data_IF_407354225854
#
_entry.id   IF_407354225854
#
_cell.length_a   1.000
_cell.length_b   1.000
_cell.length_c   1.000
_cell.angle_alpha   90.00
_cell.angle_beta   90.00
_cell.angle_gamma   90.00
#
_symmetry.space_group_name_H-M   'P 1'
#
loop_
_entity.id
_entity.type
_entity.pdbx_description
1 polymer ?
#
# COMPACT_ATOMS: atom_id res chain seq x y z
N UNK A 1 28.08 -0.03 -69.29
CA UNK A 1 29.02 0.11 -68.62
C UNK A 1 28.69 1.46 -67.72
N UNK A 2 28.74 1.68 -66.68
CA UNK A 2 28.12 2.30 -64.95
C UNK A 2 27.92 3.34 -65.93
N UNK A 3 26.65 4.34 -65.19
CA UNK A 3 26.31 5.27 -63.83
C UNK A 3 25.38 5.09 -62.94
N UNK A 4 26.00 4.51 -61.84
CA UNK A 4 24.81 4.01 -60.60
C UNK A 4 24.75 5.57 -59.86
N UNK A 5 23.44 6.16 -59.93
CA UNK A 5 23.38 7.17 -59.08
C UNK A 5 23.12 7.07 -57.25
N UNK A 6 24.14 7.47 -56.72
CA UNK A 6 24.15 7.19 -55.28
C UNK A 6 22.96 7.79 -55.05
N UNK A 7 22.01 8.20 -54.35
CA UNK A 7 21.29 8.52 -53.85
C UNK A 7 21.09 8.81 -51.85
N UNK A 8 22.04 9.64 -51.15
CA UNK A 8 21.99 9.98 -50.01
C UNK A 8 21.02 10.02 -49.41
N UNK A 9 20.32 9.14 -48.18
CA UNK A 9 18.81 9.42 -47.88
C UNK A 9 19.59 9.92 -45.77
N UNK A 10 19.36 10.42 -45.50
CA UNK A 10 19.68 11.29 -44.16
C UNK A 10 18.53 10.49 -43.23
N UNK A 11 19.46 9.38 -42.63
CA UNK A 11 18.63 8.66 -41.17
C UNK A 11 18.70 9.98 -40.18
N UNK A 12 17.18 10.54 -40.35
CA UNK A 12 16.62 10.93 -39.16
C UNK A 12 16.17 10.04 -37.91
N UNK A 13 17.06 9.81 -36.70
CA UNK A 13 16.80 8.80 -35.69
C UNK A 13 15.70 9.83 -35.01
N UNK A 14 14.76 9.89 -35.08
CA UNK A 14 13.66 10.65 -34.21
C UNK A 14 13.79 9.26 -32.70
N UNK A 15 14.62 10.11 -31.70
CA UNK A 15 14.53 9.97 -29.97
C UNK A 15 12.79 10.58 -29.82
N UNK A 16 12.04 9.32 -29.93
CA UNK A 16 10.48 9.79 -29.09
C UNK A 16 11.12 9.43 -28.22
N UNK A 17 11.43 10.52 -27.09
CA UNK A 17 11.29 10.42 -25.67
C UNK A 17 9.49 10.95 -25.12
N UNK A 18 8.86 9.45 -25.11
CA UNK A 18 8.07 9.24 -24.59
C UNK A 18 7.58 9.66 -23.54
N UNK A 19 7.16 11.63 -23.29
CA UNK A 19 6.93 12.08 -21.78
C UNK A 19 6.00 11.03 -21.92
N UNK A 20 5.67 10.75 -20.88
CA UNK A 20 4.22 9.91 -20.43
C UNK A 20 2.82 10.99 -19.96
N UNK A 21 2.25 10.92 -21.26
CA UNK A 21 1.21 11.80 -20.89
C UNK A 21 0.40 11.22 -20.03
N UNK A 22 0.48 11.82 -19.01
CA UNK A 22 -0.27 10.92 -18.09
C UNK A 22 -2.07 10.84 -18.35
N UNK A 23 -2.62 9.43 -18.44
CA UNK A 23 -4.39 9.47 -18.41
C UNK A 23 -4.96 10.17 -17.71
N UNK A 24 -5.98 11.34 -18.57
CA UNK A 24 -6.61 12.14 -17.41
C UNK A 24 -7.63 10.77 -16.58
N UNK A 25 -7.49 11.11 -15.28
CA UNK A 25 -8.18 10.69 -14.33
C UNK A 25 -9.85 10.83 -14.55
N UNK A 26 -10.20 9.58 -14.82
CA UNK A 26 -11.62 9.38 -14.79
C UNK A 26 -12.53 8.93 -13.80
N UNK A 27 -13.77 9.61 -13.08
CA UNK A 27 -14.79 9.14 -12.03
C UNK A 27 -15.50 7.95 -12.61
N UNK A 28 -15.43 6.90 -11.66
CA UNK A 28 -16.18 5.85 -12.10
C UNK A 28 -17.61 6.53 -11.73
N UNK A 29 -18.56 5.50 -12.14
CA UNK A 29 -20.15 5.64 -12.16
C UNK A 29 -20.75 5.24 -10.45
N UNK A 30 -19.85 4.59 -10.43
CA UNK A 30 -20.18 4.12 -8.77
C UNK A 30 -18.37 4.28 -7.71
N UNK A 31 -18.69 4.59 -6.70
CA UNK A 31 -17.24 4.12 -5.97
C UNK A 31 -17.08 2.80 -5.47
N UNK A 32 -16.08 2.40 -5.39
CA UNK A 32 -15.24 1.04 -5.15
C UNK A 32 -15.70 1.15 -3.28
N UNK A 33 -16.48 0.05 -2.72
CA UNK A 33 -16.78 0.37 -1.68
C UNK A 33 -16.29 -0.27 -0.52
N UNK A 34 -15.43 0.35 0.21
CA UNK A 34 -14.88 -0.23 1.18
C UNK A 34 -15.60 -1.46 2.53
N UNK A 35 -15.03 -2.45 2.62
CA UNK A 35 -15.78 -3.11 3.65
C UNK A 35 -15.89 -2.57 5.13
N UNK A 36 -16.71 -3.23 5.85
CA UNK A 36 -16.58 -2.38 7.46
C UNK A 36 -15.26 -3.08 8.03
N UNK A 37 -14.36 -2.28 8.49
CA UNK A 37 -13.38 -2.60 9.65
C UNK A 37 -13.76 -4.07 10.20
N UNK A 38 -14.73 -3.80 10.79
CA UNK A 38 -15.56 -5.26 11.42
C UNK A 38 -15.05 -6.46 10.83
N UNK A 39 -15.26 -6.47 9.85
CA UNK A 39 -15.35 -7.52 8.56
C UNK A 39 -13.68 -8.25 8.54
N UNK A 40 -12.70 -7.31 9.39
CA UNK A 40 -11.12 -7.94 9.08
C UNK A 40 -10.98 -8.04 10.55
N UNK A 41 -10.17 -9.65 10.54
CA UNK A 41 -10.05 -10.25 11.84
C UNK A 41 -8.37 -10.32 11.64
N UNK A 42 -7.92 -9.45 12.21
CA UNK A 42 -6.22 -9.37 12.05
C UNK A 42 -5.78 -10.61 12.83
N UNK A 43 -4.87 -11.42 12.99
CA UNK A 43 -4.15 -12.72 13.21
C UNK A 43 -2.83 -12.39 13.86
N UNK A 44 -1.95 -11.15 13.68
CA UNK A 44 -1.07 -10.94 14.09
C UNK A 44 -0.72 -10.55 15.33
N UNK A 45 -0.08 -10.65 16.42
CA UNK A 45 0.17 -10.62 18.14
C UNK A 45 0.78 -9.14 17.85
N UNK A 46 1.15 -8.45 16.89
CA UNK A 46 2.24 -7.66 16.62
C UNK A 46 1.47 -6.05 16.06
N UNK A 47 2.16 -5.37 15.80
CA UNK A 47 1.59 -3.79 15.61
C UNK A 47 1.33 -3.76 14.18
N UNK A 48 1.32 -4.78 13.49
CA UNK A 48 0.41 -4.65 12.08
C UNK A 48 -0.97 -5.21 12.60
N UNK A 49 -1.47 -5.30 13.75
CA UNK A 49 -2.37 -6.08 13.80
C UNK A 49 -3.34 -4.31 14.37
N UNK A 50 -3.91 -3.51 13.37
CA UNK A 50 -4.57 -2.52 13.28
C UNK A 50 -5.76 -2.65 14.60
N UNK A 51 -6.18 -3.50 14.81
CA UNK A 51 -7.16 -3.70 16.09
C UNK A 51 -6.75 -3.51 17.40
N UNK A 52 -5.68 -4.32 17.63
CA UNK A 52 -4.85 -3.89 18.71
C UNK A 52 -4.05 -2.80 18.97
N UNK A 53 -3.74 -1.98 17.95
CA UNK A 53 -3.94 -0.45 18.14
C UNK A 53 -4.84 0.55 18.73
N UNK A 54 -5.95 -0.22 17.89
CA UNK A 54 -7.19 0.86 18.70
C UNK A 54 -7.06 0.48 20.18
N UNK A 55 -6.67 -0.84 20.79
CA UNK A 55 -6.47 -0.91 22.33
C UNK A 55 -5.44 -0.01 22.97
N UNK A 56 -4.19 0.63 22.14
CA UNK A 56 -2.82 1.75 22.88
C UNK A 56 -4.12 2.80 23.37
N UNK A 57 -3.88 2.89 24.67
CA UNK A 57 -3.67 4.07 25.72
C UNK A 57 -5.05 3.94 26.55
N UNK A 58 -5.75 4.54 27.36
CA UNK A 58 -6.81 4.64 28.11
C UNK A 58 -7.98 4.50 27.56
N UNK A 59 -8.16 4.91 26.02
CA UNK A 59 -9.74 5.08 26.14
C UNK A 59 -9.85 3.60 24.57
N UNK A 60 -9.90 3.16 23.88
CA UNK A 60 -10.10 1.97 23.58
C UNK A 60 -11.08 2.63 22.13
N UNK A 61 -10.04 2.57 20.64
CA UNK A 61 -10.47 3.50 19.46
C UNK A 61 -11.57 2.62 18.68
N UNK A 62 -12.66 2.63 18.13
CA UNK A 62 -13.54 1.73 17.61
C UNK A 62 -13.71 2.01 16.00
N UNK A 63 -13.76 1.07 15.25
CA UNK A 63 -13.88 1.78 13.58
C UNK A 63 -14.74 2.71 13.76
N UNK A 64 -14.82 3.56 12.71
CA UNK A 64 -15.75 4.76 12.82
C UNK A 64 -16.30 4.48 11.00
N UNK A 65 -17.38 4.59 10.50
CA UNK A 65 -17.96 4.52 9.29
C UNK A 65 -17.07 5.69 8.27
N UNK A 66 -16.49 5.25 7.30
CA UNK A 66 -15.81 5.94 6.38
C UNK A 66 -16.71 7.37 6.03
N UNK A 67 -16.27 8.34 6.39
CA UNK A 67 -17.42 9.62 5.06
C UNK A 67 -17.50 9.42 3.94
N UNK A 68 -19.10 9.28 3.56
CA UNK A 68 -19.39 9.15 2.22
C UNK A 68 -19.16 9.99 1.24
N UNK A 69 -18.37 10.48 0.39
CA UNK A 69 -18.13 11.60 -0.37
C UNK A 69 -18.95 11.52 -1.54
N UNK A 70 -20.07 12.44 -2.22
CA UNK A 70 -20.79 12.63 -2.95
C UNK A 70 -19.63 12.59 -4.31
N UNK A 71 -20.09 12.39 -5.31
CA UNK A 71 -18.98 12.23 -6.59
C UNK A 71 -18.87 13.90 -6.84
N UNK A 72 -19.92 15.04 -7.24
CA UNK A 72 -19.71 16.25 -7.29
C UNK A 72 -18.68 16.84 -6.47
N UNK A 73 -18.28 16.69 -4.95
CA UNK A 73 -17.55 16.88 -4.36
C UNK A 73 -15.53 15.87 -4.75
N UNK A 74 -16.07 15.10 -4.99
CA UNK A 74 -14.32 14.35 -5.78
C UNK A 74 -14.25 14.93 -6.96
N UNK A 75 -15.29 15.09 -7.75
CA UNK A 75 -14.91 15.97 -8.81
C UNK A 75 -13.90 17.53 -9.06
N UNK A 76 -14.56 18.36 -7.60
CA UNK A 76 -14.49 19.39 -7.15
C UNK A 76 -12.38 19.46 -6.55
N UNK A 77 -12.63 18.35 -5.56
CA UNK A 77 -11.16 17.60 -5.40
C UNK A 77 -10.41 17.14 -6.14
N UNK A 78 -10.67 16.45 -7.20
CA UNK A 78 -9.98 15.69 -8.41
C UNK A 78 -9.62 17.04 -9.18
N UNK A 79 -10.09 17.73 -9.08
CA UNK A 79 -9.86 19.44 -9.65
C UNK A 79 -8.67 20.16 -9.70
N UNK A 80 -8.97 20.36 -8.14
CA UNK A 80 -7.96 21.50 -7.33
C UNK A 80 -6.64 20.53 -6.92
N UNK A 81 -6.65 19.06 -6.80
CA UNK A 81 -5.23 18.18 -6.18
C UNK A 81 -5.86 16.68 -6.56
N UNK A 82 -5.06 17.35 -8.33
CA UNK A 82 -4.98 15.73 -9.20
C UNK A 82 -4.13 14.52 -8.62
N UNK A 83 -3.43 15.67 -7.51
CA UNK A 83 -2.21 14.44 -8.09
C UNK A 83 -1.88 13.13 -6.18
N UNK A 84 -1.62 12.36 -5.88
CA UNK A 84 -1.33 11.90 -4.36
C UNK A 84 -0.49 12.45 -3.68
N UNK A 85 -1.13 13.53 -2.53
CA UNK A 85 -0.61 14.32 -1.78
C UNK A 85 0.56 13.40 -1.12
N UNK A 86 1.63 13.02 -0.87
CA UNK A 86 2.39 12.14 -0.11
C UNK A 86 3.34 13.08 1.28
N UNK A 87 3.46 12.10 2.18
CA UNK A 87 3.48 12.68 3.83
C UNK A 87 5.49 13.23 3.60
N UNK A 88 5.33 14.47 4.18
CA UNK A 88 6.62 14.99 4.65
C UNK A 88 7.17 14.16 5.91
N UNK A 89 8.05 13.09 4.90
CA UNK A 89 9.06 12.20 6.31
C UNK A 89 9.96 13.12 6.65
N UNK A 90 9.55 14.38 7.17
CA UNK A 90 10.75 15.10 8.26
C UNK A 90 9.70 14.62 9.55
N UNK A 91 11.21 14.52 10.41
CA UNK A 91 10.64 14.81 12.16
C UNK A 91 10.58 16.29 12.07
N UNK A 92 10.02 16.78 13.47
CA UNK A 92 8.81 15.54 14.13
C UNK A 92 7.41 15.31 12.93
N UNK A 93 7.32 13.65 12.80
CA UNK A 93 6.20 13.77 11.80
C UNK A 93 4.43 14.28 12.49
N UNK A 94 3.96 14.90 11.74
CA UNK A 94 2.61 15.31 11.87
C UNK A 94 1.24 13.72 11.15
N UNK A 95 0.97 14.07 12.95
CA UNK A 95 -0.63 13.23 13.26
C UNK A 95 -1.79 13.86 12.19
N UNK A 96 -2.07 14.96 11.77
CA UNK A 96 -2.61 15.89 11.36
C UNK A 96 -2.57 15.97 9.68
N UNK A 97 -1.50 16.12 9.30
CA UNK A 97 -0.75 15.96 7.82
C UNK A 97 -1.35 14.48 7.37
N UNK A 98 -1.32 13.22 8.06
CA UNK A 98 -1.30 12.02 7.73
C UNK A 98 -3.12 11.96 7.46
N UNK A 99 -3.77 12.46 8.66
CA UNK A 99 -5.51 12.37 8.73
C UNK A 99 -5.79 13.49 7.08
N UNK A 100 -5.06 14.62 6.93
CA UNK A 100 -5.12 15.14 5.70
C UNK A 100 -4.99 14.21 4.50
N UNK A 101 -3.86 13.51 4.29
CA UNK A 101 -3.56 12.50 3.11
C UNK A 101 -4.69 11.57 3.48
N UNK A 102 -5.23 11.53 4.19
CA UNK A 102 -6.05 10.19 4.40
C UNK A 102 -7.67 10.45 3.28
N UNK A 103 -7.81 12.10 4.26
CA UNK A 103 -9.05 12.91 3.69
C UNK A 103 -9.04 12.84 2.22
N UNK A 104 -7.84 13.45 1.72
CA UNK A 104 -7.64 13.52 0.18
C UNK A 104 -8.09 12.13 -0.67
N UNK A 105 -6.85 11.30 0.10
CA UNK A 105 -6.44 10.16 -0.82
C UNK A 105 -7.56 8.99 -1.28
N UNK A 106 -8.21 8.84 -0.10
CA UNK A 106 -9.01 7.69 0.19
C UNK A 106 -10.40 8.26 -0.64
N UNK A 107 -11.36 9.38 -0.69
CA UNK A 107 -11.83 9.36 -1.68
C UNK A 107 -11.86 9.39 -3.18
N UNK A 108 -10.60 9.78 -3.47
CA UNK A 108 -9.92 9.87 -4.98
C UNK A 108 -10.07 8.19 -5.42
N UNK A 109 -9.12 7.48 -4.32
CA UNK A 109 -8.91 5.76 -4.61
C UNK A 109 -10.64 5.44 -4.27
N UNK A 110 -11.67 5.12 -4.02
CA UNK A 110 -12.71 5.08 -3.95
C UNK A 110 -13.46 5.31 -5.37
N UNK A 111 -13.76 6.29 -5.87
CA UNK A 111 -13.77 7.43 -7.06
C UNK A 111 -13.50 6.96 -8.12
N UNK A 112 -11.69 7.06 -8.62
CA UNK A 112 -11.07 6.83 -10.04
C UNK A 112 -10.88 5.36 -9.84
N UNK A 113 -10.76 4.64 -8.53
CA UNK A 113 -10.26 3.01 -8.81
C UNK A 113 -8.69 3.30 -8.80
N UNK A 114 -7.85 4.54 -8.59
CA UNK A 114 -6.13 4.42 -9.33
C UNK A 114 -5.43 4.51 -7.83
N UNK A 115 -4.54 3.24 -7.58
CA UNK A 115 -4.00 2.50 -6.34
C UNK A 115 -2.58 3.53 -6.10
N UNK A 116 -2.43 4.35 -7.43
CA UNK A 116 -1.16 5.59 -6.47
C UNK A 116 -1.85 5.82 -5.54
N UNK A 117 -3.00 6.17 -5.02
CA UNK A 117 -3.92 6.81 -3.88
C UNK A 117 -3.30 5.70 -2.94
N UNK A 118 -3.30 4.42 -2.73
CA UNK A 118 -3.09 3.89 -2.16
C UNK A 118 -1.39 3.55 -1.37
N UNK A 119 -0.29 4.22 -2.13
CA UNK A 119 0.93 4.28 -1.88
C UNK A 119 0.94 5.76 -0.91
N UNK A 120 0.13 6.62 -1.04
CA UNK A 120 0.02 7.58 0.09
C UNK A 120 -0.49 7.21 1.27
N UNK A 121 -1.42 6.72 1.55
CA UNK A 121 -2.39 6.02 2.31
C UNK A 121 -1.44 5.00 3.00
N UNK A 122 -0.43 4.40 2.66
CA UNK A 122 0.74 3.59 2.94
C UNK A 122 1.29 4.48 3.92
N UNK A 123 2.13 4.91 3.25
CA UNK A 123 3.16 5.56 3.46
C UNK A 123 2.66 6.47 4.86
N UNK A 124 1.24 7.11 4.88
CA UNK A 124 0.96 8.25 5.83
C UNK A 124 0.59 6.73 7.27
N UNK A 125 0.41 5.60 6.67
CA UNK A 125 -0.16 5.01 8.12
C UNK A 125 0.80 4.22 8.55
N UNK A 126 2.01 3.76 7.76
CA UNK A 126 3.28 3.29 7.75
C UNK A 126 4.02 4.01 8.88
N UNK A 127 4.38 5.08 8.26
CA UNK A 127 5.65 5.61 8.68
C UNK A 127 4.98 7.15 9.67
N UNK A 128 3.67 7.64 9.55
CA UNK A 128 3.47 8.86 10.35
C UNK A 128 2.52 8.16 11.42
N UNK A 129 1.11 7.49 11.21
CA UNK A 129 0.37 6.92 12.25
C UNK A 129 0.65 6.03 13.20
N UNK A 130 1.54 4.93 12.57
CA UNK A 130 1.68 4.01 13.77
C UNK A 130 3.03 4.45 14.56
N UNK A 131 3.70 5.32 13.68
CA UNK A 131 5.21 5.07 14.82
C UNK A 131 4.21 6.40 15.93
N UNK A 132 3.37 7.52 15.75
CA UNK A 132 2.98 8.22 16.63
C UNK A 132 1.80 7.36 17.68
N UNK A 133 1.90 5.73 17.53
CA UNK A 133 1.25 5.37 18.89
C UNK A 133 2.09 4.58 19.82
N UNK A 134 3.47 4.71 19.72
CA UNK A 134 4.65 4.48 20.68
C UNK A 134 4.81 5.85 21.47
N UNK A 135 4.86 6.91 20.86
CA UNK A 135 4.45 8.09 21.72
C UNK A 135 3.58 8.42 22.34
N UNK A 136 3.89 9.10 23.64
CA UNK A 136 2.40 9.52 24.64
C UNK A 136 2.47 10.61 24.59
N UNK A 137 1.51 11.07 23.58
CA UNK A 137 1.61 12.71 23.32
C UNK A 137 -0.32 12.52 22.69
N UNK A 138 -0.90 13.78 23.11
CA UNK A 138 -2.19 14.01 22.79
C UNK A 138 -2.91 13.69 21.29
N UNK A 139 -1.81 13.89 20.53
CA UNK A 139 -2.53 13.10 19.03
C UNK A 139 -2.11 11.26 19.05
N UNK A 140 -1.67 11.24 20.26
CA UNK A 140 -2.04 9.41 20.07
C UNK A 140 -3.23 9.26 20.15
N UNK A 141 -4.17 9.56 20.42
CA UNK A 141 -5.73 8.96 20.10
C UNK A 141 -6.45 9.19 18.37
N UNK A 142 -5.79 10.48 18.08
CA UNK A 142 -5.97 10.58 16.76
C UNK A 142 -5.13 9.91 15.75
N UNK A 143 -3.70 9.26 16.20
CA UNK A 143 -3.43 8.56 15.51
C UNK A 143 -3.89 7.01 15.84
N UNK A 144 -4.65 6.61 16.87
CA UNK A 144 -4.97 5.15 17.23
C UNK A 144 -6.46 5.57 16.28
N UNK A 145 -7.24 6.26 16.33
CA UNK A 145 -8.65 6.06 15.49
C UNK A 145 -8.13 5.72 14.06
N UNK A 146 -7.07 6.30 13.50
CA UNK A 146 -7.23 6.62 11.86
C UNK A 146 -6.66 5.43 11.47
N UNK A 147 -5.45 4.75 12.58
CA UNK A 147 -5.04 3.48 12.75
C UNK A 147 -6.18 2.10 12.40
N UNK A 148 -7.21 2.51 13.59
CA UNK A 148 -8.15 1.68 13.13
C UNK A 148 -9.08 1.61 11.98
N UNK A 149 -9.61 2.99 11.89
CA UNK A 149 -10.43 3.09 10.47
C UNK A 149 -9.05 2.41 9.36
N UNK A 150 -7.97 2.32 9.07
CA UNK A 150 -7.33 2.16 7.85
C UNK A 150 -7.80 0.74 7.64
N UNK A 151 -8.25 -0.42 8.51
CA UNK A 151 -8.90 -1.92 8.03
C UNK A 151 -9.81 -1.80 7.08
N UNK A 152 -10.55 -0.20 6.68
CA UNK A 152 -11.42 -0.57 5.97
C UNK A 152 -11.31 -0.16 4.62
N UNK A 153 -10.10 0.35 4.32
CA UNK A 153 -9.88 0.47 2.87
C UNK A 153 -8.38 -0.52 2.53
N UNK A 154 -8.49 -1.75 3.66
CA UNK A 154 -7.55 -2.94 2.96
C UNK A 154 -8.01 -3.63 2.07
N UNK A 155 -9.56 -3.62 1.96
CA UNK A 155 -10.10 -4.16 0.56
C UNK A 155 -11.15 -3.88 0.33
N UNK A 156 -11.27 -2.98 -1.05
CA UNK A 156 -12.40 -2.44 -1.84
C UNK A 156 -13.07 -3.26 -2.73
N UNK A 157 -14.55 -3.38 -2.93
CA UNK A 157 -15.50 -3.96 -3.73
C UNK A 157 -16.18 -3.31 -4.95
N UNK A 158 -16.14 -3.69 -5.81
CA UNK A 158 -17.43 -3.27 -6.97
C UNK A 158 -18.04 -4.39 -7.48
N UNK A 159 -18.80 -4.65 -8.32
CA UNK A 159 -19.63 -5.41 -8.81
C UNK A 159 -18.61 -6.76 -9.80
N UNK A 160 -17.49 -6.42 -9.77
CA UNK A 160 -17.08 -7.23 -10.94
C UNK A 160 -15.44 -7.94 -9.45
N UNK A 161 -15.36 -7.63 -8.41
CA UNK A 161 -14.43 -8.07 -7.84
C UNK A 161 -13.67 -7.58 -6.45
N UNK A 162 -12.94 -7.46 -5.97
CA UNK A 162 -11.90 -7.18 -5.17
C UNK A 162 -10.51 -6.57 -5.36
N UNK A 163 -10.40 -5.34 -4.60
CA UNK A 163 -9.00 -4.64 -4.65
C UNK A 163 -8.24 -5.23 -3.53
N UNK A 164 -7.31 -5.34 -3.24
CA UNK A 164 -6.68 -5.71 -2.07
C UNK A 164 -5.35 -4.60 -2.27
N UNK A 165 -5.34 -3.80 -0.85
CA UNK A 165 -4.36 -2.55 -0.64
C UNK A 165 -3.80 -2.65 0.58
N UNK A 166 -3.87 -3.23 1.44
CA UNK A 166 -2.99 -3.69 2.77
C UNK A 166 -2.90 -5.33 2.87
N UNK A 167 -1.01 -5.15 2.85
CA UNK A 167 -0.44 -6.84 2.67
C UNK A 167 -0.66 -6.91 4.52
N UNK A 168 -1.69 -7.19 5.04
CA UNK A 168 -1.24 -7.72 6.70
C UNK A 168 -1.97 -9.02 6.69
N UNK A 169 -1.38 -9.75 8.11
CA UNK A 169 -1.76 -10.82 8.68
C UNK A 169 -3.57 -10.48 8.75
N UNK A 170 -4.22 -11.43 8.15
CA UNK A 170 -5.96 -10.88 8.74
C UNK A 170 -6.85 -12.18 7.44
N UNK A 171 -8.15 -12.44 7.90
CA UNK A 171 -8.96 -13.19 7.62
C UNK A 171 -10.25 -11.83 7.22
N UNK A 172 -10.72 -12.05 6.58
CA UNK A 172 -11.88 -10.99 5.86
C UNK A 172 -12.77 -12.04 5.58
N UNK A 173 -14.00 -11.41 5.56
CA UNK A 173 -15.68 -12.13 5.41
C UNK A 173 -15.88 -10.92 4.37
N UNK A 174 -16.05 -10.81 2.91
CA UNK A 174 -17.17 -9.88 2.07
C UNK A 174 -17.99 -10.44 1.59
N UNK A 175 -19.26 -9.37 1.58
CA UNK A 175 -20.22 -9.57 1.27
C UNK A 175 -20.56 -8.33 0.38
N UNK A 176 -20.75 -8.45 -0.72
CA UNK A 176 -21.86 -7.82 -1.59
C UNK A 176 -23.30 -8.45 -2.52
N UNK A 177 -23.79 -7.55 -2.95
CA UNK A 177 -25.32 -8.08 -3.69
C UNK A 177 -24.75 -8.93 -5.40
N UNK A 178 -23.47 -9.09 -4.74
CA UNK A 178 -23.04 -9.69 -6.24
C UNK A 178 -22.64 -11.00 -6.26
N UNK A 179 -21.87 -10.52 -5.31
CA UNK A 179 -20.65 -12.12 -4.68
C UNK A 179 -20.90 -12.44 -2.56
N UNK A 180 -20.40 -13.79 -2.34
CA UNK A 180 -20.00 -13.70 -0.86
C UNK A 180 -18.62 -14.13 -1.01
N UNK A 181 -17.68 -14.05 -0.45
CA UNK A 181 -16.20 -14.50 -0.29
C UNK A 181 -15.49 -14.49 1.10
N UNK A 182 -14.29 -15.82 1.28
CA UNK A 182 -13.27 -14.74 2.48
C UNK A 182 -12.35 -15.20 1.79
N UNK A 183 -11.85 -13.76 2.60
CA UNK A 183 -9.74 -14.14 1.85
C UNK A 183 -9.11 -13.88 3.33
N UNK A 184 -8.05 -15.20 3.38
CA UNK A 184 -7.42 -15.58 4.24
C UNK A 184 -5.55 -14.89 3.93
N UNK A 185 -5.26 -14.27 4.40
CA UNK A 185 -4.13 -13.55 3.82
C UNK A 185 -3.11 -13.53 4.74
N UNK A 186 -2.08 -14.12 4.67
CA UNK A 186 -0.36 -14.66 4.93
C UNK A 186 0.28 -13.70 4.46
N UNK A 187 1.10 -12.62 5.42
CA UNK A 187 1.99 -11.67 4.68
C UNK A 187 3.09 -11.71 5.51
N UNK A 188 4.32 -11.94 5.08
CA UNK A 188 5.12 -11.19 5.68
C UNK A 188 5.78 -9.51 6.12
N UNK A 189 5.18 -8.62 4.45
CA UNK A 189 4.85 -7.45 4.69
C UNK A 189 5.04 -6.48 6.29
N UNK A 190 4.68 -5.46 6.40
CA UNK A 190 5.78 -4.54 5.78
C UNK A 190 7.66 -5.18 5.86
N UNK A 191 7.32 -5.95 6.66
CA UNK A 191 8.93 -6.66 6.90
C UNK A 191 9.97 -7.28 6.36
N UNK A 192 9.26 -8.30 5.20
CA UNK A 192 9.62 -9.08 4.33
C UNK A 192 8.53 -9.28 3.58
N UNK A 193 8.98 -9.76 2.16
CA UNK A 193 8.67 -9.94 0.66
C UNK A 193 7.27 -10.10 -0.13
N UNK A 194 6.90 -11.94 1.52
CA UNK A 194 5.98 -12.72 0.98
C UNK A 194 4.67 -12.50 1.02
N UNK A 195 3.81 -12.21 -0.10
CA UNK A 195 2.31 -11.88 0.31
C UNK A 195 1.76 -12.92 -0.18
N UNK A 196 0.65 -13.69 0.49
CA UNK A 196 -0.18 -14.85 -0.03
C UNK A 196 -1.47 -14.33 0.57
N UNK A 197 -2.68 -14.67 -0.38
CA UNK A 197 -4.05 -15.06 -0.34
C UNK A 197 -4.67 -15.93 -0.69
N UNK A 198 -5.66 -16.72 0.22
CA UNK A 198 -6.41 -17.51 0.06
C UNK A 198 -8.08 -17.46 -0.30
N UNK A 199 -8.32 -17.71 -1.39
CA UNK A 199 -10.25 -17.54 -1.26
C UNK A 199 -10.69 -18.62 -1.04
N UNK A 200 -11.86 -18.07 -0.16
CA UNK A 200 -12.63 -19.06 0.43
C UNK A 200 -14.28 -18.53 0.36
N UNK A 201 -15.27 -19.65 1.03
CA UNK A 201 -16.67 -19.15 0.72
C UNK A 201 -16.94 -19.14 -0.26
N UNK A 202 -16.96 -19.05 -1.38
CA UNK A 202 -17.01 -18.76 -2.52
C UNK A 202 -17.85 -20.01 -3.30
N UNK A 203 -18.74 -20.00 -4.05
CA UNK A 203 -19.22 -21.10 -5.22
C UNK A 203 -18.27 -21.43 -6.14
N UNK A 204 -18.43 -22.62 -6.29
CA UNK A 204 -17.41 -23.68 -7.44
C UNK A 204 -17.63 -22.38 -9.21
N UNK A 205 -16.21 -22.34 -9.34
CA UNK A 205 -15.92 -22.17 -10.57
C UNK A 205 -16.51 -20.05 -10.61
N UNK A 206 -16.90 -19.30 -9.44
CA UNK A 206 -17.14 -17.93 -9.41
C UNK A 206 -16.10 -17.02 -10.31
N UNK A 207 -16.80 -16.31 -11.03
CA UNK A 207 -15.70 -15.43 -12.25
C UNK A 207 -15.60 -14.45 -10.87
N UNK A 208 -14.62 -13.53 -10.65
CA UNK A 208 -14.43 -12.60 -10.06
C UNK A 208 -12.99 -12.06 -10.79
N UNK A 209 -12.84 -10.97 -10.72
CA UNK A 209 -11.30 -9.94 -10.54
C UNK A 209 -10.72 -9.71 -9.06
N UNK A 210 -9.44 -10.40 -8.91
CA UNK A 210 -8.90 -9.42 -7.71
C UNK A 210 -7.78 -9.06 -8.28
N UNK A 211 -7.66 -7.78 -7.52
CA UNK A 211 -6.79 -7.03 -8.00
C UNK A 211 -5.88 -6.49 -6.86
N UNK A 212 -4.35 -6.47 -7.38
CA UNK A 212 -3.55 -6.76 -6.12
C UNK A 212 -2.71 -5.21 -6.38
N UNK A 213 -2.51 -4.04 -5.28
CA UNK A 213 -2.07 -3.02 -5.08
C UNK A 213 -0.75 -3.48 -5.38
N UNK A 214 -0.15 -2.73 -6.62
CA UNK A 214 1.40 -2.90 -7.10
C UNK A 214 1.47 -1.46 -6.22
N UNK A 215 2.86 -1.25 -5.30
CA UNK A 215 3.12 -0.02 -5.24
C UNK A 215 4.18 0.57 -6.02
N UNK A 216 4.48 1.65 -6.07
CA UNK A 216 5.26 2.57 -6.87
C UNK A 216 6.80 2.36 -6.58
N UNK A 217 7.26 2.08 -5.33
CA UNK A 217 8.34 1.40 -5.20
C UNK A 217 8.98 0.14 -5.74
N UNK A 218 7.68 -0.17 -6.77
CA UNK A 218 8.09 -1.78 -6.80
C UNK A 218 8.24 -1.66 -8.66
N UNK A 219 9.45 -1.74 -8.88
CA UNK A 219 9.97 -1.23 -10.41
C UNK A 219 9.57 -2.21 -11.37
N UNK A 220 9.78 -3.48 -11.24
CA UNK A 220 8.98 -4.41 -11.91
C UNK A 220 7.95 -5.02 -11.74
N UNK A 221 6.62 -5.49 -12.41
CA UNK A 221 5.36 -6.25 -12.18
C UNK A 221 6.39 -7.90 -11.51
N UNK A 222 5.90 -8.15 -9.98
CA UNK A 222 5.98 -9.40 -9.49
C UNK A 222 5.63 -10.14 -10.40
N UNK A 223 6.47 -11.62 -9.92
CA UNK A 223 5.64 -12.54 -10.77
C UNK A 223 4.89 -13.52 -9.65
N UNK A 224 3.42 -13.54 -10.11
CA UNK A 224 2.07 -13.88 -9.62
C UNK A 224 2.13 -15.09 -9.86
N UNK A 225 1.84 -16.26 -8.94
CA UNK A 225 1.62 -17.47 -8.86
C UNK A 225 0.03 -17.87 -8.66
N UNK A 226 -0.91 -18.48 -8.72
CA UNK A 226 -2.29 -19.09 -8.89
C UNK A 226 -1.76 -20.50 -8.36
N UNK A 227 -2.06 -20.70 -7.28
CA UNK A 227 -2.42 -22.90 -7.17
C UNK A 227 -0.94 -23.14 -7.11
N UNK A 228 0.15 -22.59 -7.12
CA UNK A 228 1.65 -22.96 -7.93
C UNK A 228 2.12 -22.43 -8.99
N UNK A 229 1.16 -22.12 -9.78
CA UNK A 229 1.38 -22.06 -11.70
C UNK A 229 1.39 -20.50 -12.02
N UNK A 230 2.57 -19.81 -12.68
CA UNK A 230 2.51 -18.45 -12.73
C UNK A 230 1.12 -18.25 -13.45
N UNK A 231 0.59 -17.08 -13.48
CA UNK A 231 -0.57 -16.46 -13.73
C UNK A 231 -0.28 -15.49 -14.44
N UNK A 232 -1.21 -15.27 -15.68
CA UNK A 232 -1.06 -13.97 -16.74
C UNK A 232 -2.05 -12.92 -15.69
N UNK A 233 -1.55 -11.46 -15.32
CA UNK A 233 -2.14 -10.22 -14.58
C UNK A 233 -2.08 -9.25 -15.46
N UNK A 234 -3.08 -8.14 -15.94
CA UNK A 234 -3.05 -6.83 -16.59
C UNK A 234 -2.93 -5.70 -15.49
N UNK A 235 -1.39 -5.14 -15.79
CA UNK A 235 -1.44 -3.57 -15.45
C UNK A 235 -2.54 -2.79 -15.41
N UNK A 236 -3.90 -2.45 -14.01
CA UNK A 236 -4.66 -1.68 -14.34
C UNK A 236 -4.69 -0.95 -13.55
N UNK A 237 -4.50 0.40 -13.10
CA UNK A 237 -4.55 1.78 -12.76
C UNK A 237 -3.62 1.22 -11.52
N UNK A 238 -2.23 1.17 -11.76
CA UNK A 238 -1.45 0.49 -10.57
C UNK A 238 -2.01 -1.16 -9.73
N UNK A 239 -2.69 -1.70 -10.42
CA UNK A 239 -3.16 -2.71 -9.58
C UNK A 239 -2.63 -3.96 -10.73
N UNK A 240 -2.18 -4.68 -9.98
CA UNK A 240 -2.06 -6.33 -10.76
C UNK A 240 -3.79 -6.74 -10.90
N UNK A 241 -4.25 -7.32 -12.13
CA UNK A 241 -5.54 -7.65 -12.08
C UNK A 241 -5.20 -8.93 -13.04
N UNK A 242 -5.88 -10.25 -11.92
CA UNK A 242 -6.29 -11.44 -12.19
C UNK A 242 -7.71 -11.35 -12.68
N UNK A 243 -7.71 -11.92 -13.57
CA UNK A 243 -9.72 -12.18 -13.97
C UNK A 243 -9.68 -13.74 -14.31
N UNK A 244 -10.57 -14.53 -13.52
CA UNK A 244 -10.71 -15.88 -13.89
C UNK A 244 -11.81 -16.60 -12.91
N UNK A 245 -12.24 -17.61 -12.94
CA UNK A 245 -13.26 -18.12 -12.12
C UNK A 245 -12.41 -19.13 -11.27
N UNK A 246 -12.90 -18.71 -10.22
CA UNK A 246 -12.17 -18.78 -8.59
C UNK A 246 -13.09 -20.43 -7.66
N UNK A 247 -12.21 -20.99 -7.35
CA UNK A 247 -13.04 -22.19 -6.37
C UNK A 247 -12.42 -21.36 -4.80
N UNK A 248 -13.36 -22.23 -3.95
CA UNK A 248 -12.63 -22.07 -2.55
C UNK A 248 -11.29 -22.83 -2.56
N UNK A 249 -10.44 -22.25 -1.78
CA UNK A 249 -8.93 -22.88 -1.88
C UNK A 249 -8.19 -22.48 -2.70
N UNK A 250 -8.41 -21.60 -3.77
CA UNK A 250 -7.56 -21.00 -4.90
C UNK A 250 -7.10 -19.84 -3.81
N UNK A 251 -5.07 -20.25 -4.54
CA UNK A 251 -4.13 -19.36 -3.55
C UNK A 251 -3.60 -18.90 -4.35
N UNK A 252 -3.50 -17.26 -3.91
CA UNK A 252 -2.28 -16.42 -4.87
C UNK A 252 -0.99 -16.12 -4.11
N UNK A 253 -0.18 -16.10 -4.89
CA UNK A 253 1.15 -16.01 -4.35
C UNK A 253 1.85 -14.87 -4.98
N UNK A 254 2.78 -14.33 -4.30
CA UNK A 254 3.99 -13.25 -5.01
C UNK A 254 5.34 -12.48 -3.70
N UNK A 255 6.05 -12.23 -4.12
CA UNK A 255 6.88 -11.47 -3.62
C UNK A 255 7.85 -10.20 -3.96
N UNK A 256 7.12 -9.10 -3.06
CA UNK A 256 7.96 -7.83 -3.59
C UNK A 256 9.76 -7.64 -3.42
N UNK A 257 10.31 -6.94 -4.49
CA UNK A 257 11.90 -6.45 -4.01
C UNK A 257 11.50 -5.54 -2.86
N UNK A 258 11.96 -6.13 -2.06
CA UNK A 258 12.26 -5.11 -0.71
C UNK A 258 13.80 -4.49 -0.58
N UNK A 259 14.46 -4.39 -1.60
CA UNK A 259 15.55 -4.53 -1.89
C UNK A 259 16.11 -2.48 -1.52
N UNK A 260 16.37 -2.23 -0.19
CA UNK A 260 16.84 -1.37 0.21
C UNK A 260 17.33 0.08 -0.97
N UNK A 261 16.81 1.18 -0.65
CA UNK A 261 16.92 2.41 -1.78
C UNK A 261 16.99 4.12 -1.39
N UNK A 262 18.30 4.65 -1.66
CA UNK A 262 17.98 5.93 -0.76
C UNK A 262 16.72 6.52 -1.94
N UNK A 263 15.72 7.53 -0.71
CA UNK A 263 15.16 8.23 -1.27
C UNK A 263 15.13 9.87 -0.56
N UNK A 264 15.98 10.38 -1.07
CA UNK A 264 16.67 11.95 -1.06
C UNK A 264 17.25 11.74 0.31
N UNK A 265 17.53 12.20 1.69
CA UNK A 265 18.14 12.09 2.66
C UNK A 265 17.54 10.39 3.81
N UNK A 266 16.65 9.23 3.25
CA UNK A 266 16.10 8.65 3.68
C UNK A 266 16.42 7.52 3.39
N UNK A 267 16.28 6.46 3.86
CA UNK A 267 16.40 4.74 3.62
C UNK A 267 14.91 4.75 3.40
N UNK A 268 14.76 4.06 1.80
CA UNK A 268 13.16 3.12 2.22
C UNK A 268 13.67 1.70 1.62
N UNK A 269 12.55 0.62 2.44
CA UNK A 269 12.44 -0.40 2.31
C UNK A 269 11.19 -0.79 2.20
N UNK A 270 10.67 -1.15 1.02
CA UNK A 270 9.01 -0.93 0.19
C UNK A 270 8.49 0.22 0.78
N UNK A 271 7.29 -0.29 1.59
CA UNK A 271 6.47 0.83 1.88
C UNK A 271 7.12 1.97 3.49
N UNK A 272 8.51 1.12 4.19
CA UNK A 272 9.31 1.90 5.11
C UNK A 272 10.15 2.78 4.99
N UNK A 273 10.33 4.19 5.99
CA UNK A 273 11.37 4.84 6.14
C UNK A 273 12.29 5.13 6.93
N UNK A 274 13.53 5.00 7.11
CA UNK A 274 14.25 4.98 7.82
C UNK A 274 15.47 6.08 7.55
N UNK A 275 15.61 6.81 9.06
CA UNK A 275 16.56 7.82 8.58
C UNK A 275 17.91 6.92 9.34
N UNK A 276 18.86 7.41 8.69
CA UNK A 276 20.28 6.33 8.05
C UNK A 276 21.00 7.06 9.57
N UNK A 277 21.13 6.27 10.45
CA UNK A 277 21.68 7.01 12.14
C UNK A 277 23.77 6.69 12.12
N UNK A 278 24.40 6.16 11.10
CA UNK A 278 25.55 6.08 10.80
C UNK A 278 25.59 5.66 9.37
N UNK A 279 27.17 6.26 9.25
CA UNK A 279 27.76 5.64 7.78
C UNK A 279 28.28 4.26 7.98
N UNK A 280 28.64 3.11 7.14
CA UNK A 280 28.11 1.58 8.01
C UNK A 280 29.48 1.59 8.54
N UNK A 281 29.43 0.94 10.11
CA UNK A 281 30.67 0.59 10.59
C UNK A 281 29.80 -0.05 11.75
N UNK A 282 30.20 -1.73 11.07
CA UNK A 282 29.64 -2.52 12.41
C UNK A 282 31.34 -2.61 13.50
N UNK A 283 30.55 -3.18 14.50
CA UNK A 283 29.67 -4.28 15.34
C UNK A 283 28.88 -3.42 16.86
N UNK A 284 27.80 -4.16 16.88
CA UNK A 284 27.50 -4.63 18.36
C UNK A 284 26.69 -3.66 19.33
N UNK A 285 26.04 -3.28 20.44
CA UNK A 285 25.16 -3.46 21.57
C UNK A 285 24.16 -4.23 21.49
N UNK A 286 23.53 -4.27 22.77
CA UNK A 286 22.68 -5.72 22.99
C UNK A 286 20.98 -5.20 22.59
N UNK A 287 20.00 -6.06 22.38
CA UNK A 287 18.48 -5.75 21.86
C UNK A 287 17.81 -5.43 23.63
N UNK A 288 17.98 -4.13 23.77
CA UNK A 288 16.68 -3.97 24.81
C UNK A 288 15.24 -4.38 24.06
N UNK A 289 14.40 -5.09 24.62
CA UNK A 289 13.29 -5.62 24.06
C UNK A 289 12.36 -4.28 23.93
N UNK A 290 12.40 -2.98 23.63
CA UNK A 290 11.67 -1.56 23.83
C UNK A 290 12.39 -1.00 22.26
N UNK A 291 13.03 -1.71 22.11
CA UNK A 291 13.24 -0.76 20.38
C UNK A 291 12.84 -1.41 19.58
N UNK A 292 11.55 -2.05 19.24
CA UNK A 292 11.16 -2.79 18.18
C UNK A 292 10.76 -2.49 17.15
N UNK A 293 11.62 -1.81 16.25
CA UNK A 293 11.60 -1.66 14.92
C UNK A 293 12.62 -1.65 14.20
N UNK A 294 13.82 -2.48 14.57
CA UNK A 294 14.86 -3.35 13.50
C UNK A 294 14.02 -4.15 12.02
N UNK A 295 14.47 -3.36 10.77
CA UNK A 295 13.80 -4.16 9.90
C UNK A 295 14.79 -5.22 9.81
N UNK A 296 14.30 -6.55 9.86
CA UNK A 296 15.29 -7.72 9.22
C UNK A 296 16.04 -7.98 8.30
N UNK A 297 15.01 -7.03 7.09
CA UNK A 297 16.49 -7.03 6.22
C UNK A 297 17.43 -6.43 5.64
N UNK A 298 17.32 -5.33 7.02
CA UNK A 298 18.19 -4.43 7.54
C UNK A 298 20.09 -4.86 8.00
N UNK A 299 19.10 -5.59 8.98
CA UNK A 299 20.18 -5.93 10.02
C UNK A 299 21.17 -7.14 9.46
N UNK A 300 20.08 -8.09 8.44
CA UNK A 300 21.37 -9.23 7.36
C UNK A 300 21.53 -8.22 6.92
N UNK A 301 21.85 -7.04 6.02
CA UNK A 301 22.95 -6.51 5.79
C UNK A 301 23.46 -5.17 6.22
N UNK A 302 23.74 -5.74 7.43
CA UNK A 302 24.87 -5.22 8.24
C UNK A 302 24.66 -3.51 8.15
N UNK A 303 23.27 -2.88 7.76
CA UNK A 303 22.78 -1.46 7.74
C UNK A 303 21.69 -1.13 9.33
N UNK A 304 22.43 0.06 9.96
CA UNK A 304 22.26 0.82 10.92
C UNK A 304 21.34 1.68 10.52
N UNK A 305 19.78 1.90 10.71
CA UNK A 305 18.49 2.77 10.60
C UNK A 305 17.67 2.45 11.56
N UNK A 306 17.22 3.83 12.25
CA UNK A 306 16.25 3.84 12.95
C UNK A 306 15.01 4.11 12.25
N UNK A 307 13.75 3.97 12.64
CA UNK A 307 12.11 4.47 12.01
C UNK A 307 12.53 6.01 12.16
N UNK A 308 11.84 6.79 11.71
CA UNK A 308 11.43 8.26 11.88
C UNK A 308 10.72 7.88 12.66
N UNK A 309 11.04 8.68 14.11
CA UNK A 309 10.82 8.85 15.27
C UNK A 309 10.92 10.53 16.00
N UNK A 310 9.80 11.36 16.60
CA UNK A 310 10.04 12.66 17.24
C UNK A 310 11.45 12.69 18.12
N UNK A 311 12.18 11.58 18.52
CA UNK A 311 13.28 12.00 18.73
C UNK A 311 14.20 12.82 17.98
N UNK A 312 14.41 14.04 18.72
CA UNK A 312 15.75 14.86 17.98
C UNK A 312 17.02 14.28 17.30
N UNK A 313 17.28 14.50 16.06
CA UNK A 313 18.15 13.87 15.36
C UNK A 313 19.49 14.35 16.14
N UNK A 314 20.58 13.89 16.69
CA UNK A 314 21.30 13.99 17.71
C UNK A 314 22.27 14.90 16.25
N UNK A 315 22.98 15.64 16.83
CA UNK A 315 23.49 16.61 16.25
C UNK A 315 24.76 16.19 14.86
#
# INVERSE_FOLDING_TARGET
MKISTIRLLPLLFFCLYTATIGQAQTLRQRPLRSISADSVVFLSKDQTNLRMAGMIGTIPAMPRPLTEWRKKDVKALLKTAPTPQRPTLKAPQSVYEAISIIQHCLPLLQWTGEARYCDSLNDALFNQLMPALLIKSFEQHLAQQAVVDAAQWMYLTDEQGVSINLYLNAFARIVTPKFALTLDQTSRMPFGSRVQVRVGGLKSQTPLELRFFIPSWQKTMPLIYVNGREEFCTMEKGYAVIRRKWNAGDEVFFDFDLTPRIEGSLLRVGTLYYVPTAAPSLPAYPSNELNCYEHPILQGKGFTAEPITDKPMLP
#
